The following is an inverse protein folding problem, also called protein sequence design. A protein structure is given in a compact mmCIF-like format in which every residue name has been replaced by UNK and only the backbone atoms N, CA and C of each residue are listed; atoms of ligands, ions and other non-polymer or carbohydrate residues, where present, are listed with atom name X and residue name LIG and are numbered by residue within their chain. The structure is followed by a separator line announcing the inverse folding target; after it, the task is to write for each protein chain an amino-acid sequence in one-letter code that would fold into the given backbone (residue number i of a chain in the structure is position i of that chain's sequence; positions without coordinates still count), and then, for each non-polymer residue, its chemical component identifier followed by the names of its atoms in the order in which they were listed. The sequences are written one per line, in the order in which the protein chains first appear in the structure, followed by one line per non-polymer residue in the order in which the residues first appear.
data_IF_797833921279
#
_entry.id   IF_797833921279
#
_cell.length_a   1.000
_cell.length_b   1.000
_cell.length_c   1.000
_cell.angle_alpha   90.00
_cell.angle_beta   90.00
_cell.angle_gamma   90.00
#
_symmetry.space_group_name_H-M   'P 1'
#
loop_
_entity.id
_entity.type
_entity.pdbx_description
1 polymer ?
#
# COMPACT_ATOMS: atom_id res chain seq x y z
N UNK A 1 -9.73 16.32 -0.10
CA UNK A 1 -9.56 15.25 0.53
C UNK A 1 -10.32 14.09 0.23
N UNK A 2 -10.87 13.49 0.04
CA UNK A 2 -11.98 12.09 0.02
C UNK A 2 -11.54 10.83 1.46
N UNK A 3 -11.81 10.48 2.16
CA UNK A 3 -11.44 8.78 3.02
C UNK A 3 -12.68 7.90 2.73
N UNK A 4 -12.01 7.12 2.43
CA UNK A 4 -12.96 5.79 2.08
C UNK A 4 -12.55 5.19 3.04
N UNK A 5 -13.21 4.15 3.20
CA UNK A 5 -12.91 3.06 4.33
C UNK A 5 -13.24 1.60 4.21
N UNK A 6 -12.56 1.00 4.59
CA UNK A 6 -12.46 -0.51 4.14
C UNK A 6 -13.31 -1.27 3.61
N UNK A 7 -14.79 -0.98 4.44
CA UNK A 7 -15.76 -1.32 4.55
C UNK A 7 -16.45 -0.52 2.86
N UNK A 8 -16.06 -0.08 2.45
CA UNK A 8 -16.61 0.85 1.64
C UNK A 8 -15.95 -0.16 -0.14
N UNK A 9 -15.12 -0.85 -0.02
CA UNK A 9 -14.64 -1.38 -1.08
C UNK A 9 -13.89 -2.45 -0.99
N UNK A 10 -14.30 -3.32 0.41
CA UNK A 10 -14.17 -4.66 0.86
C UNK A 10 -14.05 -5.69 -0.21
N UNK A 11 -15.15 -5.62 -0.53
CA UNK A 11 -16.18 -7.32 -1.39
C UNK A 11 -16.19 -6.85 -2.71
N UNK A 12 -15.41 -5.43 -2.73
CA UNK A 12 -15.37 -4.92 -4.36
C UNK A 12 -14.52 -5.18 -5.50
N UNK A 13 -13.74 -5.42 -4.99
CA UNK A 13 -12.38 -5.92 -5.54
C UNK A 13 -11.80 -7.58 -5.95
N UNK A 14 -12.96 -8.11 -6.92
CA UNK A 14 -12.66 -9.84 -7.22
C UNK A 14 -11.10 -10.14 -6.91
N UNK A 15 -10.83 -11.53 -7.19
CA UNK A 15 -9.15 -12.08 -6.89
C UNK A 15 -8.98 -12.05 -8.79
N UNK A 16 -9.41 -11.90 -9.24
CA UNK A 16 -9.35 -11.94 -10.68
C UNK A 16 -8.88 -10.39 -11.30
N UNK A 17 -9.59 -9.71 -10.59
CA UNK A 17 -9.28 -7.91 -10.81
C UNK A 17 -7.85 -7.90 -10.40
N UNK A 18 -7.82 -8.20 -8.74
CA UNK A 18 -6.55 -7.99 -8.25
C UNK A 18 -4.89 -8.46 -8.92
N UNK A 19 -5.21 -9.90 -9.69
CA UNK A 19 -4.29 -10.19 -10.12
C UNK A 19 -4.02 -9.99 -11.93
N UNK A 20 -4.86 -9.46 -12.14
CA UNK A 20 -5.18 -8.40 -13.76
C UNK A 20 -3.65 -7.13 -12.97
N UNK A 21 -4.25 -6.33 -12.30
CA UNK A 21 -3.96 -5.22 -11.33
C UNK A 21 -2.28 -5.39 -11.61
N UNK A 22 -2.18 -6.36 -10.56
CA UNK A 22 -0.52 -7.00 -10.07
C UNK A 22 -0.24 -7.40 -10.95
N UNK A 23 -0.37 -7.95 -12.26
CA UNK A 23 0.25 -8.55 -13.92
C UNK A 23 0.68 -7.49 -14.31
N UNK A 24 -0.07 -6.08 -14.65
CA UNK A 24 -0.06 -4.54 -15.20
C UNK A 24 0.83 -3.98 -14.35
N UNK A 25 0.94 -3.94 -13.00
CA UNK A 25 2.19 -3.27 -12.43
C UNK A 25 3.58 -4.20 -12.78
N UNK A 26 3.40 -5.17 -12.71
CA UNK A 26 4.88 -6.13 -12.59
C UNK A 26 5.05 -5.57 -14.34
N UNK A 27 4.42 -5.99 -14.95
CA UNK A 27 4.86 -5.25 -16.54
C UNK A 27 5.03 -4.21 -16.64
N UNK A 28 4.63 -3.26 -16.35
CA UNK A 28 5.06 -1.44 -16.19
C UNK A 28 6.56 -1.73 -15.72
N UNK A 29 6.77 -2.05 -14.46
CA UNK A 29 8.15 -2.03 -14.26
C UNK A 29 9.16 -2.72 -14.98
N UNK A 30 9.33 -4.06 -15.57
CA UNK A 30 9.79 -4.36 -16.60
C UNK A 30 10.44 -3.66 -17.64
N UNK A 31 9.16 -2.68 -18.12
CA UNK A 31 9.49 -1.83 -19.14
C UNK A 31 10.15 -0.48 -18.95
N UNK A 32 10.06 -0.70 -17.78
CA UNK A 32 10.95 0.78 -17.29
C UNK A 32 9.46 2.20 -16.80
N UNK A 33 8.32 1.82 -17.13
CA UNK A 33 7.21 2.84 -17.07
C UNK A 33 6.81 3.06 -15.27
N UNK A 34 7.27 2.43 -14.64
CA UNK A 34 6.89 2.64 -13.12
C UNK A 34 8.19 3.33 -12.53
N UNK A 35 8.00 4.29 -11.49
CA UNK A 35 9.04 4.99 -10.89
C UNK A 35 8.63 4.79 -9.35
N UNK A 36 9.77 3.83 -8.75
CA UNK A 36 9.19 3.32 -7.80
C UNK A 36 10.23 3.49 -6.35
N UNK A 37 10.13 4.75 -5.47
CA UNK A 37 11.44 4.45 -4.84
C UNK A 37 11.52 4.05 -3.96
N UNK A 38 13.06 3.97 -2.99
CA UNK A 38 13.17 3.13 -2.19
C UNK A 38 11.86 3.30 -0.89
N UNK A 39 11.67 2.15 -0.35
CA UNK A 39 11.02 2.29 0.54
C UNK A 39 11.39 3.32 1.66
N UNK A 40 10.84 3.92 2.21
CA UNK A 40 10.84 4.28 4.04
C UNK A 40 10.61 3.36 5.22
N UNK A 41 11.38 3.10 5.74
CA UNK A 41 11.44 2.29 7.22
C UNK A 41 11.59 3.21 7.77
N UNK A 42 10.49 2.64 8.98
CA UNK A 42 10.59 3.23 10.41
C UNK A 42 10.97 2.39 12.02
N UNK A 43 12.01 1.73 12.35
CA UNK A 43 11.99 0.95 13.19
C UNK A 43 11.90 1.67 14.60
N UNK A 44 10.99 0.81 15.01
CA UNK A 44 10.22 1.00 16.74
C UNK A 44 11.24 -0.47 17.43
N UNK A 45 11.84 -0.59 17.75
CA UNK A 45 12.26 -1.73 18.96
C UNK A 45 11.75 -1.61 19.75
N UNK A 46 11.35 -0.49 20.83
CA UNK A 46 10.76 -0.73 22.07
C UNK A 46 9.62 -1.08 22.07
N UNK A 47 8.76 -0.92 21.36
CA UNK A 47 7.30 -1.14 20.74
C UNK A 47 7.36 -2.55 20.18
N UNK A 48 8.22 -3.15 19.56
CA UNK A 48 8.31 -4.64 18.60
C UNK A 48 7.56 -4.02 17.31
N UNK A 49 7.44 -2.77 17.25
CA UNK A 49 7.06 -2.30 15.65
C UNK A 49 7.90 -1.87 14.99
N UNK A 50 6.89 -1.38 13.41
CA UNK A 50 7.47 -0.95 12.14
C UNK A 50 6.40 -0.44 11.55
N UNK A 51 7.29 0.76 10.61
CA UNK A 51 6.45 1.27 9.82
C UNK A 51 7.00 1.82 8.78
N UNK A 52 6.05 1.23 7.23
CA UNK A 52 6.52 1.05 5.94
C UNK A 52 6.04 2.08 4.76
N UNK A 53 6.49 2.75 4.59
CA UNK A 53 6.09 3.61 3.56
C UNK A 53 6.76 3.55 1.95
N UNK A 54 5.61 3.01 1.38
CA UNK A 54 6.13 2.41 -0.64
C UNK A 54 5.08 3.40 -1.41
N UNK A 55 6.40 3.98 -1.95
CA UNK A 55 5.55 5.00 -3.14
C UNK A 55 5.38 4.14 -4.71
N UNK A 56 4.67 4.63 -5.40
CA UNK A 56 4.71 4.12 -7.07
C UNK A 56 3.68 5.05 -7.85
N UNK A 57 4.51 5.27 -8.91
CA UNK A 57 3.59 6.21 -10.42
C UNK A 57 3.78 5.28 -11.34
N UNK A 58 2.85 4.80 -12.16
CA UNK A 58 2.89 4.43 -13.69
C UNK A 58 2.62 5.41 -14.23
N UNK A 59 3.58 5.32 -15.46
CA UNK A 59 3.70 6.67 -16.62
C UNK A 59 2.32 6.22 -17.14
N UNK A 60 1.54 7.56 -17.27
CA UNK A 60 -0.07 7.82 -17.74
C UNK A 60 -0.73 7.61 -16.97
N UNK A 61 -0.29 7.52 -15.53
CA UNK A 61 -1.37 7.13 -14.41
C UNK A 61 -2.15 7.87 -13.78
N UNK A 62 -3.36 8.08 -13.74
CA UNK A 62 -3.77 9.06 -12.98
C UNK A 62 -3.74 9.00 -11.56
N UNK A 63 -3.02 8.57 -11.02
CA UNK A 63 -2.83 8.90 -9.10
C UNK A 63 -1.14 8.14 -9.44
N UNK A 64 -0.63 9.01 -8.11
CA UNK A 64 0.34 8.89 -7.51
C UNK A 64 -0.01 7.77 -6.47
N UNK A 65 0.52 6.90 -6.07
CA UNK A 65 -0.03 6.01 -4.61
C UNK A 65 1.23 5.85 -4.08
N UNK A 66 0.37 5.97 -2.37
CA UNK A 66 1.38 5.81 -1.33
C UNK A 66 0.94 4.53 -0.43
N UNK A 67 1.64 3.82 0.13
CA UNK A 67 1.24 2.44 1.61
C UNK A 67 1.70 3.04 1.75
N UNK A 68 0.67 2.99 3.07
CA UNK A 68 1.44 3.04 4.82
C UNK A 68 1.12 2.10 5.38
N UNK A 69 1.41 1.40 5.95
CA UNK A 69 1.34 0.12 6.60
C UNK A 69 2.36 0.08 7.72
N UNK A 70 1.58 -0.68 8.75
CA UNK A 70 2.14 -0.58 10.52
C UNK A 70 2.24 -1.99 10.70
N UNK A 71 3.83 -2.51 11.35
CA UNK A 71 3.65 -3.81 11.95
C UNK A 71 3.55 -3.48 13.85
N UNK A 72 2.62 -3.93 14.12
CA UNK A 72 2.71 -4.10 15.69
C UNK A 72 2.40 -5.42 16.38
N UNK A 73 3.45 -6.15 15.88
CA UNK A 73 3.35 -7.46 16.43
C UNK A 73 3.08 -8.12 17.78
N UNK A 74 3.22 -7.18 18.89
CA UNK A 74 2.73 -7.50 20.50
C UNK A 74 1.10 -7.31 20.00
N UNK A 75 0.76 -6.53 19.11
CA UNK A 75 -0.81 -6.83 19.33
C UNK A 75 -2.09 -8.12 19.72
N UNK A 76 -0.75 -8.90 18.94
CA UNK A 76 -1.84 -10.28 18.95
C UNK A 76 -1.70 -10.97 20.45
N UNK A 77 -1.19 -10.62 21.33
CA UNK A 77 -1.24 -10.73 22.85
C UNK A 77 -2.47 -10.31 23.51
N UNK A 78 -2.74 -9.16 22.73
CA UNK A 78 -3.83 -8.50 23.31
C UNK A 78 -5.50 -8.78 22.61
N UNK A 79 -5.51 -9.46 21.36
CA UNK A 79 -6.54 -9.81 20.42
C UNK A 79 -6.45 -8.86 19.68
N UNK A 80 -5.36 -7.89 19.35
CA UNK A 80 -5.52 -6.90 17.92
C UNK A 80 -4.75 -7.21 16.97
N UNK A 81 -5.13 -6.48 15.66
CA UNK A 81 -4.30 -6.75 14.94
C UNK A 81 -2.81 -6.30 14.43
N UNK A 82 -2.32 -7.30 14.15
CA UNK A 82 -0.67 -7.41 14.06
C UNK A 82 0.14 -6.17 13.19
N UNK A 83 -1.09 -5.89 11.96
CA UNK A 83 -1.08 -5.30 11.50
C UNK A 83 -2.01 -3.89 10.64
N UNK A 84 -1.62 -2.84 10.27
CA UNK A 84 -3.01 -2.18 9.28
C UNK A 84 -2.18 -0.97 8.87
N UNK A 85 -3.08 -0.13 8.12
CA UNK A 85 -2.63 1.07 6.91
C UNK A 85 -3.12 1.67 6.17
N UNK A 86 -2.75 2.29 5.67
CA UNK A 86 -3.47 2.94 4.09
C UNK A 86 -2.95 3.05 2.69
N UNK A 87 -3.91 3.39 2.00
CA UNK A 87 -3.23 3.65 0.74
C UNK A 87 -3.57 5.25 1.09
N UNK A 88 -2.59 6.08 0.28
CA UNK A 88 -2.87 7.88 -0.03
C UNK A 88 -3.04 7.61 -1.72
N UNK A 89 -4.30 8.05 -2.21
CA UNK A 89 -3.82 8.30 -3.95
C UNK A 89 -4.20 9.87 -4.15
N UNK A 90 -3.06 9.90 -4.92
CA UNK A 90 -2.87 11.61 -4.72
C UNK A 90 -3.34 12.17 -6.44
N UNK A 91 -3.57 12.97 -6.62
CA UNK A 91 -3.93 12.94 -8.25
C UNK A 91 -2.04 13.39 -8.49
N UNK A 92 -2.25 13.38 -10.13
CA UNK A 92 -1.08 13.35 -11.00
C UNK A 92 -0.81 14.59 -11.95
N UNK A 93 -2.13 15.00 -11.49
CA UNK A 93 -2.51 16.39 -12.27
C UNK A 93 -2.88 17.55 -11.88
#
# INVERSE_FOLDING_TARGET
MRVVPLEAFRDKVSFAVAVGAVERGFRSLALGEAVLPDPMVVELPAERAEVHVKGAHLKGARHIVLKVATGFYENRARGLPSGDGLFLLLDAG
#
